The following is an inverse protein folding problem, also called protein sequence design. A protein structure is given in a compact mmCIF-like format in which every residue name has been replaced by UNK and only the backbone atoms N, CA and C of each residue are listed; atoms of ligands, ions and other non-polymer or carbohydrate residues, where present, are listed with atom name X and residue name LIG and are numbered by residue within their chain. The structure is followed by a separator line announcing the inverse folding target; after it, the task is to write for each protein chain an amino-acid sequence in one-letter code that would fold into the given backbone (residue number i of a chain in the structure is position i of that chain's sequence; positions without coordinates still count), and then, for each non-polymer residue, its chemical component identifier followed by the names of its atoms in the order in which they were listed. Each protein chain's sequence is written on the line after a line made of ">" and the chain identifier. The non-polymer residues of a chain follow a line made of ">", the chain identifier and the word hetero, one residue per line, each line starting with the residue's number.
data_IF_766907038104
#
_entry.id   IF_766907038104
#
_cell.length_a   1.000
_cell.length_b   1.000
_cell.length_c   1.000
_cell.angle_alpha   90.00
_cell.angle_beta   90.00
_cell.angle_gamma   90.00
#
_symmetry.space_group_name_H-M   'P 1'
#
loop_
_entity.id
_entity.type
_entity.pdbx_description
1 polymer ?
#
# COMPACT_ATOMS: atom_id res chain seq x y z
N UNK A 1 -5.13 13.99 -11.00
CA UNK A 1 -5.80 15.16 -9.71
C UNK A 1 -6.35 14.56 -9.07
N UNK A 2 -6.69 14.04 -7.75
CA UNK A 2 -7.56 13.19 -6.99
C UNK A 2 -9.07 13.98 -6.68
N UNK A 3 -10.43 13.50 -7.12
CA UNK A 3 -11.43 14.10 -6.93
C UNK A 3 -11.49 14.85 -5.68
N UNK A 4 -12.40 15.40 -5.74
CA UNK A 4 -13.00 16.19 -4.03
C UNK A 4 -12.99 15.37 -3.05
N UNK A 5 -14.01 14.35 -3.71
CA UNK A 5 -14.48 13.10 -2.21
C UNK A 5 -12.85 12.37 -1.50
N UNK A 6 -11.96 12.09 -2.84
CA UNK A 6 -10.89 11.29 -2.33
C UNK A 6 -9.95 12.35 -1.27
N UNK A 7 -9.94 13.60 -2.34
CA UNK A 7 -9.12 14.30 -0.64
C UNK A 7 -9.97 14.20 0.58
N UNK A 8 -11.47 14.78 0.59
CA UNK A 8 -12.20 14.59 1.53
C UNK A 8 -12.08 13.69 2.86
N UNK A 9 -11.63 12.42 2.05
CA UNK A 9 -11.21 10.91 2.43
C UNK A 9 -10.19 10.99 3.09
N UNK A 10 -9.16 11.46 2.38
CA UNK A 10 -7.70 11.05 2.97
C UNK A 10 -7.55 12.17 4.37
N UNK A 11 -8.26 13.81 4.13
CA UNK A 11 -7.93 14.65 5.44
C UNK A 11 -8.76 13.80 6.39
N UNK A 12 -9.80 13.09 6.24
CA UNK A 12 -10.63 13.00 7.44
C UNK A 12 -9.78 11.34 7.70
N UNK A 13 -9.25 11.14 7.23
CA UNK A 13 -8.53 9.53 7.64
C UNK A 13 -7.32 10.39 8.19
N UNK A 14 -6.46 11.18 7.60
CA UNK A 14 -5.20 11.81 8.54
C UNK A 14 -5.49 12.28 10.20
N UNK A 15 -6.99 13.22 10.15
CA UNK A 15 -7.19 13.47 11.17
C UNK A 15 -8.38 12.93 12.40
N UNK A 16 -8.20 11.33 12.00
CA UNK A 16 -8.87 10.45 13.00
C UNK A 16 -8.34 8.84 12.70
N UNK A 17 -7.72 8.95 14.46
CA UNK A 17 -7.08 7.65 14.39
C UNK A 17 -8.03 6.61 14.80
N UNK A 18 -9.54 6.79 15.12
CA UNK A 18 -10.64 6.06 14.72
C UNK A 18 -10.68 5.10 13.39
N UNK A 19 -10.56 6.09 12.79
CA UNK A 19 -10.41 5.80 10.98
C UNK A 19 -9.74 5.36 10.44
N UNK A 20 -8.29 5.47 11.22
CA UNK A 20 -6.98 4.66 10.97
C UNK A 20 -7.20 3.71 11.08
N UNK A 21 -7.96 3.05 12.61
CA UNK A 21 -8.13 2.15 12.99
C UNK A 21 -8.90 1.15 12.46
N UNK A 22 -10.18 1.74 12.14
CA UNK A 22 -10.91 0.52 11.26
C UNK A 22 -10.38 0.48 9.64
N UNK A 23 -9.77 0.95 8.92
CA UNK A 23 -8.77 0.99 7.94
C UNK A 23 -7.72 -0.33 7.79
N UNK A 24 -7.18 -0.46 9.42
CA UNK A 24 -6.48 -1.60 9.29
C UNK A 24 -7.21 -3.15 9.18
N UNK A 25 -8.55 -2.79 9.62
CA UNK A 25 -9.31 -3.96 9.13
C UNK A 25 -10.10 -4.11 7.97
N UNK A 26 -9.27 -3.48 6.97
CA UNK A 26 -9.68 -3.33 5.71
C UNK A 26 -9.55 -4.71 4.56
N UNK A 27 -9.54 -4.98 3.97
CA UNK A 27 -8.99 -6.32 3.45
C UNK A 27 -9.22 -6.64 2.35
N UNK A 28 -10.33 -5.47 1.68
CA UNK A 28 -10.98 -5.74 0.07
C UNK A 28 -11.28 -4.50 -0.16
N UNK A 29 -11.40 -4.11 -1.72
CA UNK A 29 -12.42 -2.58 -2.03
C UNK A 29 -13.34 -2.33 -1.62
N UNK A 30 -14.06 -3.43 -1.63
CA UNK A 30 -15.51 -3.28 -0.90
C UNK A 30 -16.21 -2.82 0.22
N UNK A 31 -14.96 -3.72 1.30
CA UNK A 31 -14.75 -3.06 2.69
C UNK A 31 -14.39 -1.31 2.56
N UNK A 32 -13.71 -0.88 1.70
CA UNK A 32 -13.08 0.25 1.61
C UNK A 32 -14.11 1.65 1.33
N UNK A 33 -14.93 0.38 0.22
CA UNK A 33 -16.37 1.54 -0.13
C UNK A 33 -16.96 1.82 0.68
N UNK A 34 -17.77 0.86 1.16
CA UNK A 34 -18.26 0.62 2.76
C UNK A 34 -18.10 1.67 3.59
N UNK A 35 -16.61 1.42 3.91
CA UNK A 35 -16.48 2.40 5.43
C UNK A 35 -16.54 3.79 4.86
N UNK A 36 -15.62 4.22 3.78
CA UNK A 36 -15.90 5.53 2.98
C UNK A 36 -17.52 5.87 3.27
N UNK A 37 -18.34 4.93 2.71
CA UNK A 37 -20.34 5.14 2.74
C UNK A 37 -20.39 5.86 4.19
N UNK A 38 -19.92 4.97 4.76
CA UNK A 38 -20.26 5.10 6.71
C UNK A 38 -19.64 6.35 7.01
N UNK A 39 -18.84 7.00 6.45
CA UNK A 39 -18.24 8.12 6.80
C UNK A 39 -18.93 9.46 6.13
N UNK A 40 -19.82 8.94 5.39
CA UNK A 40 -20.96 10.26 4.42
C UNK A 40 -20.43 10.24 3.09
N UNK A 41 -18.79 9.63 2.81
CA UNK A 41 -18.20 9.90 1.59
C UNK A 41 -19.01 8.82 0.86
N UNK A 42 -19.66 9.35 -0.81
CA UNK A 42 -19.74 8.55 -1.73
C UNK A 42 -18.94 8.30 -2.50
N UNK A 43 -17.83 7.32 -2.65
CA UNK A 43 -16.39 7.08 -3.63
C UNK A 43 -17.17 6.18 -4.72
N UNK A 44 -16.19 6.35 -5.80
CA UNK A 44 -16.78 5.15 -6.81
C UNK A 44 -15.09 4.17 -6.68
N UNK A 45 -15.49 2.85 -7.38
CA UNK A 45 -14.80 2.18 -8.40
C UNK A 45 -13.71 2.78 -8.60
N UNK A 46 -13.94 4.09 -9.25
CA UNK A 46 -13.09 4.37 -10.29
C UNK A 46 -11.84 5.70 -9.44
N UNK A 47 -12.69 6.01 -8.08
CA UNK A 47 -12.05 6.99 -7.01
C UNK A 47 -10.95 6.41 -5.77
N UNK A 48 -11.80 4.73 -5.64
CA UNK A 48 -10.95 4.12 -5.32
C UNK A 48 -9.39 3.51 -5.91
N UNK A 49 -9.62 3.32 -7.08
CA UNK A 49 -8.30 2.48 -8.30
C UNK A 49 -7.74 4.01 -8.14
N UNK A 50 -7.92 4.89 -8.38
CA UNK A 50 -7.52 6.11 -8.18
C UNK A 50 -6.37 6.46 -7.21
N UNK A 51 -7.22 6.72 -6.05
CA UNK A 51 -6.22 6.58 -4.86
C UNK A 51 -5.20 5.14 -4.17
N UNK A 52 -5.86 3.91 -4.83
CA UNK A 52 -4.23 3.17 -4.98
C UNK A 52 -3.15 3.43 -5.49
N UNK A 53 -3.66 3.78 -6.68
CA UNK A 53 -2.73 4.51 -8.01
C UNK A 53 -1.73 5.16 -7.08
N UNK A 54 -2.34 6.05 -7.01
CA UNK A 54 -1.36 7.56 -6.22
C UNK A 54 -0.89 6.93 -5.13
N UNK A 55 -1.21 6.71 -4.02
CA UNK A 55 -0.62 6.02 -2.85
C UNK A 55 0.39 5.25 -3.28
N UNK A 56 0.40 3.98 -4.25
CA UNK A 56 1.50 3.55 -4.71
C UNK A 56 2.57 4.08 -5.22
N UNK A 57 2.26 5.41 -6.22
CA UNK A 57 3.36 6.02 -6.87
C UNK A 57 4.12 6.99 -5.93
N UNK A 58 3.14 7.79 -5.11
CA UNK A 58 3.71 8.53 -3.75
C UNK A 58 4.70 7.45 -2.63
N UNK A 59 4.28 6.61 -2.63
CA UNK A 59 5.38 5.31 -1.81
C UNK A 59 6.60 4.68 -3.24
N UNK A 60 6.39 4.28 -4.29
CA UNK A 60 7.66 3.98 -5.21
C UNK A 60 8.39 5.13 -5.16
N UNK A 61 8.34 6.26 -5.60
CA UNK A 61 8.99 7.58 -5.53
C UNK A 61 9.96 8.20 -4.60
N UNK A 62 9.70 7.81 -2.98
CA UNK A 62 10.11 7.93 -1.89
C UNK A 62 11.18 6.48 -1.70
N UNK A 63 11.16 5.65 -2.30
CA UNK A 63 11.88 4.27 -1.95
C UNK A 63 13.55 4.82 -2.74
N UNK A 64 14.20 4.03 -1.87
CA UNK A 64 15.66 4.11 -2.19
C UNK A 64 15.44 3.18 -3.90
N UNK A 65 16.67 3.43 -4.60
CA UNK A 65 16.35 2.99 -6.06
C UNK A 65 16.58 1.62 -6.51
N UNK A 66 16.96 0.66 -5.43
CA UNK A 66 17.16 -0.59 -5.50
C UNK A 66 15.47 -1.28 -5.31
N UNK A 67 15.36 -0.79 -4.03
CA UNK A 67 13.79 -1.29 -3.65
C UNK A 67 12.31 -0.53 -4.74
N UNK A 68 12.68 0.62 -5.14
CA UNK A 68 12.11 1.37 -6.20
C UNK A 68 12.06 0.44 -7.54
N UNK A 69 13.62 -0.43 -7.94
CA UNK A 69 13.53 -1.04 -9.05
C UNK A 69 12.68 -2.68 -8.68
N UNK A 70 12.70 -3.04 -8.10
CA UNK A 70 12.08 -4.37 -7.76
C UNK A 70 10.96 -3.81 -7.37
N UNK A 71 9.82 -3.36 -6.84
CA UNK A 71 8.77 -3.30 -6.62
C UNK A 71 8.21 -2.40 -7.95
N UNK A 72 8.55 -1.48 -9.04
CA UNK A 72 8.11 -1.40 -10.06
C UNK A 72 8.00 -2.24 -10.96
N UNK A 73 9.05 -3.04 -10.88
CA UNK A 73 9.02 -4.51 -11.90
C UNK A 73 8.37 -5.34 -11.27
N UNK A 74 8.35 -5.71 -10.40
CA UNK A 74 6.82 -6.63 -9.80
C UNK A 74 5.50 -6.13 -10.45
N UNK A 75 5.36 -4.65 -10.61
CA UNK A 75 3.88 -4.27 -10.65
C UNK A 75 3.98 -3.93 -12.18
N UNK A 76 4.89 -3.96 -13.15
CA UNK A 76 4.79 -4.05 -14.46
C UNK A 76 4.84 -6.07 -14.82
N UNK A 77 4.75 -6.68 -13.86
CA UNK A 77 4.34 -8.33 -14.58
C UNK A 77 3.39 -9.33 -13.67
N UNK A 78 2.76 -9.21 -14.14
CA UNK A 78 1.21 -9.98 -13.78
C UNK A 78 1.60 -11.12 -12.57
N UNK A 79 2.76 -12.02 -13.22
CA UNK A 79 3.11 -13.03 -12.36
C UNK A 79 4.05 -12.85 -11.11
N UNK A 80 4.74 -11.46 -11.23
CA UNK A 80 5.58 -11.00 -10.37
C UNK A 80 4.26 -10.10 -8.81
N UNK A 81 3.67 -9.56 -9.36
CA UNK A 81 2.47 -9.72 -8.58
C UNK A 81 1.39 -10.12 -8.07
N UNK A 82 1.16 -10.88 -8.65
CA UNK A 82 0.44 -11.95 -7.90
C UNK A 82 1.44 -13.19 -7.30
N UNK A 83 2.46 -13.12 -7.61
CA UNK A 83 3.54 -13.71 -5.95
C UNK A 83 3.56 -13.19 -5.34
N UNK A 84 3.82 -11.69 -5.42
CA UNK A 84 4.21 -10.53 -4.04
C UNK A 84 3.14 -10.48 -3.29
N UNK A 85 1.76 -10.80 -3.60
CA UNK A 85 0.77 -11.17 -2.58
C UNK A 85 0.61 -11.78 -1.67
N UNK A 86 1.43 -12.90 -2.51
CA UNK A 86 0.91 -14.34 -1.12
C UNK A 86 2.18 -14.50 -0.33
N UNK A 87 3.43 -13.80 -0.56
CA UNK A 87 4.44 -13.49 0.40
C UNK A 87 3.70 -13.55 1.87
N UNK A 88 4.24 -14.26 2.72
CA UNK A 88 3.64 -14.39 3.88
C UNK A 88 5.21 -13.66 4.78
N UNK A 89 6.05 -13.71 4.60
CA UNK A 89 7.17 -13.18 5.44
C UNK A 89 8.12 -12.24 4.70
N UNK A 90 9.16 -11.22 5.28
CA UNK A 90 10.32 -10.57 4.65
C UNK A 90 11.13 -11.18 3.52
N UNK A 91 11.37 -12.70 4.31
CA UNK A 91 12.33 -13.76 4.00
C UNK A 91 11.68 -14.43 2.71
N UNK A 92 10.79 -14.27 2.60
CA UNK A 92 10.10 -14.75 0.88
C UNK A 92 9.68 -13.41 -0.01
N UNK A 93 9.28 -12.37 0.39
CA UNK A 93 10.19 -11.10 -0.34
C UNK A 93 11.09 -11.03 -0.92
N UNK A 94 12.43 -10.61 0.13
CA UNK A 94 13.49 -11.04 -0.71
C UNK A 94 14.18 -12.52 -1.31
N UNK A 95 12.80 -13.61 -0.92
CA UNK A 95 13.54 -14.45 -2.47
C UNK A 95 13.13 -14.35 -3.60
N UNK A 96 11.98 -13.52 -3.62
CA UNK A 96 11.49 -12.89 -5.01
C UNK A 96 12.11 -11.96 -5.72
N UNK A 97 12.99 -11.25 -4.57
CA UNK A 97 13.37 -9.86 -5.27
C UNK A 97 14.94 -10.11 -5.32
N UNK A 98 15.34 -11.46 -5.39
CA UNK A 98 16.74 -12.41 -5.89
C UNK A 98 16.29 -13.07 -7.27
N UNK A 99 15.72 -13.28 -6.93
CA UNK A 99 14.70 -13.88 -8.67
C UNK A 99 14.25 -12.78 -9.64
N UNK A 100 14.53 -11.70 -9.13
CA UNK A 100 14.59 -10.52 -10.19
C UNK A 100 15.61 -9.78 -10.46
N UNK A 101 16.63 -10.28 -9.34
CA UNK A 101 17.98 -10.16 -9.51
C UNK A 101 18.47 -8.54 -8.77
N UNK A 102 17.53 -8.65 -8.16
CA UNK A 102 17.81 -7.30 -6.89
C UNK A 102 18.15 -8.14 -5.55
N UNK A 103 19.43 -7.61 -4.82
CA UNK A 103 19.41 -8.04 -4.27
C UNK A 103 18.97 -6.64 -2.54
N UNK A 104 17.98 -7.73 -1.87
CA UNK A 104 17.11 -6.60 -0.86
C UNK A 104 17.63 -7.38 0.73
N UNK A 105 18.36 -6.62 1.44
CA UNK A 105 17.66 -7.38 2.85
C UNK A 105 16.49 -6.94 4.17
N UNK A 106 16.19 -7.49 5.24
CA UNK A 106 15.55 -6.96 6.21
C UNK A 106 15.37 -6.08 6.01
N UNK A 107 16.50 -4.65 6.31
CA UNK A 107 16.59 -3.40 6.81
C UNK A 107 15.64 -2.65 5.92
N UNK A 108 16.07 -2.95 4.18
CA UNK A 108 15.33 -2.87 3.00
C UNK A 108 13.96 -2.94 3.14
N UNK A 109 14.10 -3.47 3.51
CA UNK A 109 12.16 -4.33 3.20
C UNK A 109 11.76 -3.30 5.09
N UNK A 110 12.34 -3.27 5.83
CA UNK A 110 11.58 -2.67 6.67
C UNK A 110 11.71 -0.82 6.51
N UNK A 111 12.40 -0.17 5.94
CA UNK A 111 12.74 1.02 5.85
C UNK A 111 11.52 1.48 4.42
N UNK A 112 11.45 0.14 3.87
CA UNK A 112 9.92 0.40 2.50
C UNK A 112 8.91 0.35 3.32
N UNK A 113 8.70 -0.34 4.64
CA UNK A 113 7.64 -0.79 5.43
C UNK A 113 7.00 1.15 5.79
N UNK A 114 8.67 1.51 6.85
CA UNK A 114 8.28 2.71 7.33
C UNK A 114 7.74 4.09 6.52
N UNK A 115 7.97 3.78 4.84
CA UNK A 115 8.06 5.31 3.84
C UNK A 115 6.10 4.60 3.69
N UNK A 116 6.17 3.65 3.82
CA UNK A 116 4.65 3.20 3.58
C UNK A 116 3.59 3.64 4.46
N UNK A 117 4.11 3.26 5.77
CA UNK A 117 3.40 3.91 7.10
C UNK A 117 3.32 5.52 6.78
N UNK A 118 4.09 6.13 6.36
CA UNK A 118 4.32 7.85 6.38
C UNK A 118 3.33 8.38 5.23
N UNK A 119 2.98 7.56 4.35
CA UNK A 119 2.10 7.66 3.73
C UNK A 119 0.62 8.29 3.96
N UNK A 120 -0.08 9.11 3.90
CA UNK A 120 -1.73 10.09 4.85
C UNK A 120 -2.62 8.59 3.74
N UNK A 121 -3.21 8.32 4.55
CA UNK A 121 -4.56 7.62 4.08
C UNK A 121 -4.20 6.02 3.78
N UNK A 122 -5.18 5.91 2.90
CA UNK A 122 -5.30 3.71 2.64
C UNK A 122 -4.18 4.05 1.78
N UNK A 123 -3.64 2.61 1.80
CA UNK A 123 -2.56 2.09 0.95
C UNK A 123 -2.05 0.72 1.07
N UNK A 124 -1.93 -0.20 -0.07
CA UNK A 124 -2.17 -1.58 0.11
C UNK A 124 -0.82 -2.07 0.79
N UNK A 125 0.03 -0.84 0.32
CA UNK A 125 1.40 -1.36 0.79
C UNK A 125 1.58 -1.49 2.29
N UNK A 126 0.49 -0.70 3.28
CA UNK A 126 0.59 -0.87 4.36
C UNK A 126 0.82 -1.97 5.13
N UNK A 127 -1.19 -2.52 4.40
CA UNK A 127 -1.38 -3.62 4.85
C UNK A 127 -0.66 -4.96 4.59
N UNK A 128 0.18 -4.84 3.60
CA UNK A 128 0.94 -6.14 2.79
C UNK A 128 2.26 -6.12 4.24
N UNK A 129 3.12 -4.72 4.34
CA UNK A 129 4.15 -4.75 5.02
C UNK A 129 3.47 -5.11 6.45
N UNK A 130 2.04 -4.79 7.07
CA UNK A 130 1.68 -5.67 8.62
C UNK A 130 0.98 -7.07 8.41
N UNK A 131 0.76 -7.40 7.01
CA UNK A 131 0.49 -8.86 7.07
C UNK A 131 2.56 -9.65 7.04
N UNK A 132 3.29 -8.77 6.70
CA UNK A 132 4.39 -9.65 7.06
C UNK A 132 5.35 -9.28 7.98
N UNK A 133 4.47 -8.10 9.61
CA UNK A 133 4.91 -8.34 10.35
C UNK A 133 5.86 -7.12 10.42
N UNK A 134 6.43 -6.38 9.78
CA UNK A 134 6.97 -4.89 9.41
C UNK A 134 6.31 -3.92 9.90
N UNK A 135 5.33 -3.75 10.35
CA UNK A 135 4.36 -2.73 10.63
C UNK A 135 3.55 -2.82 11.78
N UNK A 136 2.96 -2.26 12.37
CA UNK A 136 1.60 -2.09 13.03
C UNK A 136 0.83 -1.79 12.87
#
# INVERSE_FOLDING_TARGET
>A
MLSKSVRAFNDRVAASVELQTKLRAVTSPIDFLALAKSEGLDLSGEDFQMMVQEAYQQWLERLDPKMREFFSRVRSTKELDDRLKVCQSSTDAIALARECGVELSEDDLQQAAMVAEAIPGFSFEKLWFRRLGSID
#
